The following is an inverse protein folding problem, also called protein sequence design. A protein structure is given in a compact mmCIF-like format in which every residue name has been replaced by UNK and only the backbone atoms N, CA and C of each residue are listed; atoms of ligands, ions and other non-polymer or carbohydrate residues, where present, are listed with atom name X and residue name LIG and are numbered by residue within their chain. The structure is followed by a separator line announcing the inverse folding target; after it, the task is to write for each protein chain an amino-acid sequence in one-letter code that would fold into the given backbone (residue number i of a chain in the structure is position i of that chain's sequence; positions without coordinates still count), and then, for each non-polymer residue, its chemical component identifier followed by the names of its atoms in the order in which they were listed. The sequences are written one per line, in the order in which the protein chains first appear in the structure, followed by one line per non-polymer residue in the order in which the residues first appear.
data_IF_810869037028
#
_entry.id   IF_810869037028
#
_cell.length_a   1.000
_cell.length_b   1.000
_cell.length_c   1.000
_cell.angle_alpha   90.00
_cell.angle_beta   90.00
_cell.angle_gamma   90.00
#
_symmetry.space_group_name_H-M   'P 1'
#
loop_
_entity.id
_entity.type
_entity.pdbx_description
1 polymer ?
#
# COMPACT_ATOMS: atom_id res chain seq x y z
N UNK A 1 6.41 5.51 -4.48
CA UNK A 1 7.91 6.02 -4.39
C UNK A 1 8.35 5.20 -2.49
N UNK A 2 9.32 4.17 -2.19
CA UNK A 2 10.03 4.20 -0.61
C UNK A 2 9.77 5.13 0.16
N UNK A 3 9.22 5.02 0.87
CA UNK A 3 9.21 6.24 2.17
C UNK A 3 10.67 6.62 2.75
N UNK A 4 10.76 7.92 2.91
CA UNK A 4 12.22 8.19 3.18
C UNK A 4 12.74 7.71 4.57
N UNK A 5 12.37 7.37 5.54
CA UNK A 5 12.40 6.07 6.59
C UNK A 5 12.61 4.38 6.20
N UNK A 6 12.39 4.58 5.51
CA UNK A 6 12.85 3.01 4.82
C UNK A 6 13.92 2.85 4.43
N UNK A 7 14.19 3.91 2.94
CA UNK A 7 15.65 4.21 2.84
C UNK A 7 16.70 4.47 3.52
N UNK A 8 16.78 5.72 4.54
CA UNK A 8 17.41 5.41 5.69
C UNK A 8 17.61 3.81 6.35
N UNK A 9 16.81 3.21 6.89
CA UNK A 9 16.90 2.55 7.10
C UNK A 9 18.05 0.99 6.85
N UNK A 10 17.69 1.31 5.31
CA UNK A 10 18.70 0.26 4.11
C UNK A 10 20.04 0.90 4.22
N UNK A 11 20.03 2.11 4.29
CA UNK A 11 21.54 2.73 4.47
C UNK A 11 22.08 2.26 5.79
N UNK A 12 21.40 2.70 7.15
CA UNK A 12 21.62 1.98 8.17
C UNK A 12 22.25 0.72 8.46
N UNK A 13 21.75 -0.07 7.97
CA UNK A 13 21.72 -1.62 7.77
C UNK A 13 22.56 -1.70 6.65
N UNK A 14 22.67 -1.00 5.68
CA UNK A 14 24.21 -1.84 4.66
C UNK A 14 25.40 -1.25 5.45
N UNK A 15 25.56 -0.39 6.04
CA UNK A 15 26.69 0.01 6.42
C UNK A 15 26.80 -0.40 7.68
N UNK A 16 26.46 -1.26 8.36
CA UNK A 16 26.44 -1.78 9.65
C UNK A 16 26.57 -3.54 9.64
N UNK A 17 25.94 -4.15 8.40
CA UNK A 17 26.29 -5.28 8.24
C UNK A 17 26.88 -5.92 7.03
N UNK A 18 27.21 -4.77 6.28
CA UNK A 18 28.16 -4.55 5.27
C UNK A 18 27.47 -5.41 3.81
N UNK A 19 26.17 -5.04 3.96
CA UNK A 19 25.16 -5.78 3.10
C UNK A 19 25.09 -4.25 1.62
N UNK A 20 25.18 -5.17 0.66
CA UNK A 20 24.80 -3.67 -0.39
C UNK A 20 23.61 -2.94 -0.26
N UNK A 21 23.51 -1.93 -0.35
CA UNK A 21 22.15 -0.86 0.07
C UNK A 21 21.16 -0.97 -0.83
N UNK A 22 21.55 -1.20 -2.32
CA UNK A 22 20.97 -1.45 -3.82
C UNK A 22 19.66 -2.51 -3.05
N UNK A 23 20.68 -3.52 -2.89
CA UNK A 23 19.89 -4.96 -2.73
C UNK A 23 18.90 -4.92 -1.51
N UNK A 24 19.36 -4.30 -0.29
CA UNK A 24 18.21 -4.26 0.41
C UNK A 24 16.69 -3.07 -0.03
N UNK A 25 17.43 -2.18 -1.08
CA UNK A 25 16.08 -1.10 -1.27
C UNK A 25 15.47 -2.03 -3.09
N UNK A 26 15.89 -2.79 -3.47
CA UNK A 26 15.28 -4.09 -3.87
C UNK A 26 14.45 -4.77 -3.50
N UNK A 27 14.96 -5.01 -1.79
CA UNK A 27 13.71 -5.97 -1.15
C UNK A 27 12.48 -5.38 -1.01
N UNK A 28 12.33 -4.14 -0.13
CA UNK A 28 11.48 -3.12 -0.04
C UNK A 28 10.58 -2.46 -0.88
N UNK A 29 11.23 -2.77 -2.01
CA UNK A 29 10.38 -2.64 -3.38
C UNK A 29 9.51 -3.56 -3.77
N UNK A 30 10.38 -4.98 -3.72
CA UNK A 30 9.22 -6.03 -3.48
C UNK A 30 8.29 -6.23 -2.90
N UNK A 31 8.54 -5.89 -1.81
CA UNK A 31 7.63 -5.75 -0.48
C UNK A 31 6.47 -5.04 -0.64
N UNK A 32 6.76 -3.97 -1.16
CA UNK A 32 5.58 -3.12 -1.72
C UNK A 32 4.78 -3.32 -3.13
N UNK A 33 5.31 -3.84 -3.38
CA UNK A 33 4.87 -5.13 -4.81
C UNK A 33 3.81 -5.53 -4.76
N UNK A 34 4.54 -6.49 -3.07
CA UNK A 34 3.60 -7.81 -3.17
C UNK A 34 2.09 -7.22 -2.10
N UNK A 35 2.58 -6.32 -1.11
CA UNK A 35 1.77 -5.39 -0.40
C UNK A 35 0.05 -5.09 -1.22
N UNK A 36 0.83 -4.33 -2.73
CA UNK A 36 -0.36 -3.61 -3.64
C UNK A 36 -0.82 -4.58 -4.03
N UNK A 37 -0.51 -6.02 -4.75
CA UNK A 37 -0.94 -6.88 -5.13
C UNK A 37 -2.05 -7.58 -4.63
N UNK A 38 -1.81 -7.58 -3.03
CA UNK A 38 -2.74 -8.53 -2.15
C UNK A 38 -3.16 -7.38 -2.38
N UNK A 39 -3.67 -6.49 -1.76
CA UNK A 39 -4.58 -5.43 -1.64
C UNK A 39 -5.87 -5.75 -2.87
N UNK A 40 -5.16 -5.29 -3.67
CA UNK A 40 -5.74 -5.59 -5.12
C UNK A 40 -6.81 -7.27 -4.92
N UNK A 41 -6.01 -8.13 -4.56
CA UNK A 41 -6.75 -9.43 -4.53
C UNK A 41 -8.17 -9.48 -3.38
N UNK A 42 -7.35 -8.76 -2.58
CA UNK A 42 -8.44 -9.01 -1.60
C UNK A 42 -9.51 -7.63 -1.84
N UNK A 43 -9.51 -6.61 -2.32
CA UNK A 43 -10.55 -5.93 -3.05
C UNK A 43 -11.38 -6.45 -3.85
N UNK A 44 -11.19 -7.50 -4.72
CA UNK A 44 -11.63 -8.23 -5.93
C UNK A 44 -12.09 -9.19 -5.49
N UNK A 45 -11.95 -9.68 -4.48
CA UNK A 45 -12.42 -10.94 -3.74
C UNK A 45 -14.05 -10.26 -2.77
N UNK A 46 -13.79 -9.07 -2.30
CA UNK A 46 -14.71 -8.55 -1.82
C UNK A 46 -15.59 -7.86 -2.51
N UNK A 47 -15.28 -7.47 -3.79
CA UNK A 47 -16.11 -7.01 -5.17
C UNK A 47 -17.30 -8.13 -5.11
N UNK A 48 -16.54 -9.28 -5.09
CA UNK A 48 -17.21 -10.71 -5.82
C UNK A 48 -18.27 -10.97 -4.78
N UNK A 49 -17.79 -10.64 -3.27
CA UNK A 49 -18.43 -11.97 -2.26
C UNK A 49 -19.51 -10.51 -1.74
N UNK A 50 -19.24 -9.16 -1.97
CA UNK A 50 -19.98 -7.99 -0.88
C UNK A 50 -19.94 -6.60 -1.74
N UNK A 51 -19.90 -6.88 -3.22
CA UNK A 51 -19.67 -5.71 -4.42
C UNK A 51 -20.76 -4.85 -4.21
N UNK A 52 -22.44 -5.66 -3.76
CA UNK A 52 -23.60 -4.20 -2.94
C UNK A 52 -23.02 -3.14 -2.07
N UNK A 53 -21.95 -3.51 -1.32
CA UNK A 53 -21.35 -2.47 -0.23
C UNK A 53 -20.73 -1.89 -0.89
N UNK A 54 -19.16 -2.59 -1.60
CA UNK A 54 -18.23 -1.81 -1.42
C UNK A 54 -17.94 -0.87 -3.40
N UNK A 55 -19.17 -1.57 -4.06
CA UNK A 55 -18.99 -1.17 -5.58
C UNK A 55 -19.62 0.53 -5.66
N UNK A 56 -20.52 0.30 -4.91
CA UNK A 56 -21.35 2.09 -4.64
C UNK A 56 -20.42 3.02 -4.08
N UNK A 57 -19.40 2.80 -3.13
CA UNK A 57 -18.90 2.95 -2.40
C UNK A 57 -17.45 4.04 -2.77
N UNK A 58 -16.76 2.89 -4.04
CA UNK A 58 -15.68 3.07 -4.68
C UNK A 58 -16.28 3.70 -5.87
N UNK A 59 -17.39 4.00 -6.27
CA UNK A 59 -17.67 4.73 -7.39
C UNK A 59 -17.96 6.20 -7.08
N UNK A 60 -18.26 6.69 -5.72
CA UNK A 60 -18.55 7.84 -5.62
C UNK A 60 -17.61 8.27 -5.04
N UNK A 61 -16.56 7.40 -4.35
CA UNK A 61 -15.29 8.12 -2.89
C UNK A 61 -14.05 8.30 -4.10
N UNK A 62 -13.82 7.28 -5.25
CA UNK A 62 -12.83 7.25 -5.91
C UNK A 62 -13.04 7.45 -7.10
N UNK A 63 -14.30 6.94 -8.02
CA UNK A 63 -13.91 6.64 -9.47
C UNK A 63 -14.77 8.33 -9.91
N UNK A 64 -15.83 8.61 -9.00
CA UNK A 64 -16.75 10.39 -9.44
C UNK A 64 -15.66 11.18 -9.56
N UNK A 65 -15.07 11.51 -8.41
CA UNK A 65 -13.81 12.99 -8.03
C UNK A 65 -12.95 12.70 -8.91
N UNK A 66 -12.53 11.59 -9.53
CA UNK A 66 -11.33 10.91 -10.85
C UNK A 66 -11.99 11.71 -11.88
N UNK A 67 -13.22 11.23 -12.20
CA UNK A 67 -14.07 11.47 -13.18
C UNK A 67 -14.30 12.74 -13.65
N UNK A 68 -14.66 13.53 -12.25
CA UNK A 68 -14.20 14.92 -12.85
C UNK A 68 -13.47 15.74 -12.83
N UNK A 69 -12.68 15.57 -12.35
CA UNK A 69 -11.16 16.01 -12.08
C UNK A 69 -10.57 16.00 -13.73
N UNK A 70 -10.86 14.76 -14.10
CA UNK A 70 -10.40 14.35 -15.52
C UNK A 70 -11.53 15.18 -16.54
N UNK A 71 -12.65 15.19 -16.37
CA UNK A 71 -13.67 16.30 -17.51
C UNK A 71 -13.32 17.08 -17.03
N UNK A 72 -12.94 18.27 -15.80
CA UNK A 72 -12.66 19.25 -15.57
C UNK A 72 -11.21 19.69 -16.44
N UNK A 73 -10.24 19.06 -16.33
CA UNK A 73 -8.97 18.87 -17.33
C UNK A 73 -9.05 18.75 -18.29
N UNK A 74 -9.71 17.91 -19.32
CA UNK A 74 -9.57 17.94 -20.66
C UNK A 74 -11.09 17.95 -21.69
N UNK A 75 -12.34 17.76 -20.72
CA UNK A 75 -13.22 18.72 -21.64
C UNK A 75 -13.59 17.20 -22.32
N UNK A 76 -15.26 16.66 -21.76
CA UNK A 76 -16.08 15.59 -22.61
C UNK A 76 -15.80 14.35 -21.97
N UNK A 77 -17.06 13.97 -21.62
CA UNK A 77 -16.56 12.83 -20.57
C UNK A 77 -16.76 11.33 -21.80
N UNK A 78 -17.30 11.67 -22.73
CA UNK A 78 -17.71 10.63 -24.04
C UNK A 78 -16.71 10.25 -24.75
N UNK A 79 -15.54 11.18 -25.13
CA UNK A 79 -14.24 11.20 -25.70
C UNK A 79 -13.25 10.59 -24.54
N UNK A 80 -13.38 10.56 -23.15
CA UNK A 80 -12.62 10.24 -22.55
C UNK A 80 -12.56 8.45 -22.69
N UNK A 81 -14.04 8.02 -22.62
CA UNK A 81 -14.08 6.72 -23.33
C UNK A 81 -13.68 6.10 -24.03
N UNK A 82 -14.03 7.01 -24.88
CA UNK A 82 -13.45 6.46 -26.69
C UNK A 82 -12.15 6.32 -27.03
N UNK A 83 -11.44 7.75 -26.23
CA UNK A 83 -9.84 7.87 -26.75
C UNK A 83 -9.40 6.76 -25.59
N UNK A 84 -9.91 6.27 -24.69
CA UNK A 84 -8.87 5.46 -23.44
C UNK A 84 -9.09 4.16 -24.23
N UNK A 85 -10.43 3.99 -24.77
CA UNK A 85 -10.07 2.34 -25.37
C UNK A 85 -9.10 2.45 -26.55
N UNK A 86 -9.87 3.69 -27.78
CA UNK A 86 -8.89 3.50 -28.87
C UNK A 86 -7.31 3.83 -28.11
N UNK A 87 -7.26 4.56 -27.06
CA UNK A 87 -5.39 4.33 -26.53
C UNK A 87 -5.40 3.21 -26.01
N UNK A 88 -6.19 2.64 -25.28
CA UNK A 88 -5.57 1.12 -24.97
C UNK A 88 -5.50 -0.09 -26.34
N UNK A 89 -5.98 0.43 -27.35
CA UNK A 89 -6.56 -0.56 -28.34
C UNK A 89 -4.85 0.39 -29.32
N UNK A 90 -4.18 1.39 -29.38
CA UNK A 90 -3.58 2.16 -30.07
C UNK A 90 -1.96 1.47 -28.81
N UNK A 91 -2.20 1.75 -28.21
CA UNK A 91 -0.81 1.26 -27.12
C UNK A 91 -0.55 -0.68 -27.10
N UNK A 92 -1.76 -1.50 -27.39
CA UNK A 92 -1.37 -2.62 -27.34
C UNK A 92 -1.04 -2.95 -28.74
N UNK A 93 -1.45 -2.31 -30.12
CA UNK A 93 -0.97 -2.44 -31.30
C UNK A 93 0.16 -1.56 -31.36
N UNK A 94 0.27 -0.41 -30.89
CA UNK A 94 1.79 -0.09 -30.69
C UNK A 94 2.79 -0.78 -30.02
N UNK A 95 2.65 -0.92 -28.80
CA UNK A 95 3.84 -2.45 -28.52
C UNK A 95 3.78 -3.64 -28.87
N UNK A 96 2.54 -3.71 -30.16
CA UNK A 96 3.00 -5.33 -30.81
C UNK A 96 3.39 -4.82 -31.81
N UNK A 97 3.40 -3.69 -32.46
CA UNK A 97 4.21 -3.35 -34.16
C UNK A 97 5.43 -3.15 -33.82
N UNK A 98 6.05 -2.23 -32.42
CA UNK A 98 7.16 -1.78 -32.56
C UNK A 98 7.98 -2.40 -31.35
N UNK A 99 7.72 -3.22 -30.86
CA UNK A 99 8.56 -3.84 -29.60
C UNK A 99 9.81 -4.05 -29.85
N UNK A 100 10.07 -4.30 -31.26
CA UNK A 100 11.38 -4.53 -31.56
C UNK A 100 12.51 -2.85 -31.77
N UNK A 101 11.87 -2.19 -31.93
CA UNK A 101 12.81 -0.83 -32.34
C UNK A 101 12.45 0.38 -31.57
N UNK A 102 11.40 -0.25 -30.40
CA UNK A 102 11.36 0.62 -28.79
C UNK A 102 12.39 1.00 -27.50
N UNK A 103 13.25 -0.12 -28.35
CA UNK A 103 14.19 -0.09 -27.02
C UNK A 103 15.37 0.49 -27.27
N UNK A 104 15.55 1.62 -28.14
CA UNK A 104 16.70 2.57 -28.56
C UNK A 104 16.02 4.20 -28.34
N UNK A 105 15.02 4.27 -27.45
CA UNK A 105 15.03 5.59 -27.47
C UNK A 105 14.91 6.26 -25.82
N UNK A 106 15.10 7.01 -25.08
CA UNK A 106 15.81 7.28 -23.56
C UNK A 106 14.37 7.36 -22.82
N UNK A 107 13.28 7.91 -22.93
CA UNK A 107 12.45 7.89 -22.73
C UNK A 107 11.61 6.68 -22.25
N UNK A 108 11.47 5.52 -23.54
CA UNK A 108 10.69 4.46 -23.15
C UNK A 108 11.71 3.14 -22.57
N UNK A 109 13.10 3.93 -22.88
CA UNK A 109 13.87 3.11 -21.90
C UNK A 109 13.62 3.32 -20.23
N UNK A 110 13.63 4.60 -20.18
CA UNK A 110 13.70 4.79 -18.68
C UNK A 110 12.14 4.05 -17.67
N UNK A 111 10.90 3.97 -18.81
CA UNK A 111 9.61 3.71 -18.36
C UNK A 111 9.92 1.85 -18.52
N UNK A 112 10.64 1.55 -19.75
CA UNK A 112 10.92 -0.12 -19.65
C UNK A 112 11.71 -0.31 -18.36
N UNK A 113 12.64 0.32 -18.08
CA UNK A 113 13.60 -0.32 -16.71
C UNK A 113 12.60 -0.08 -15.92
N UNK A 114 11.93 0.98 -15.93
CA UNK A 114 10.82 1.02 -14.38
C UNK A 114 9.61 -0.42 -14.63
N UNK A 115 9.06 -0.68 -15.56
CA UNK A 115 7.95 -1.87 -15.67
C UNK A 115 8.86 -3.37 -15.85
N UNK A 116 9.86 -2.58 -16.46
CA UNK A 116 10.80 -4.11 -15.88
C UNK A 116 11.32 -4.13 -14.65
N UNK A 117 11.42 -3.14 -14.06
CA UNK A 117 11.62 -3.30 -12.74
C UNK A 117 10.78 -4.17 -11.89
N UNK A 118 9.39 -3.63 -11.73
CA UNK A 118 8.29 -4.00 -11.57
C UNK A 118 8.21 -5.59 -11.81
N UNK A 119 8.44 -6.38 -12.89
CA UNK A 119 8.52 -7.41 -13.67
C UNK A 119 9.34 -8.55 -12.90
N UNK A 120 10.63 -7.52 -13.16
CA UNK A 120 11.64 -7.80 -12.36
C UNK A 120 11.29 -8.35 -10.63
N UNK A 121 11.03 -7.38 -10.34
CA UNK A 121 10.48 -7.80 -8.85
C UNK A 121 9.71 -8.79 -8.73
N UNK A 122 8.41 -8.89 -9.52
CA UNK A 122 7.74 -9.89 -9.45
C UNK A 122 8.25 -11.40 -10.35
N UNK A 123 9.58 -11.25 -10.91
CA UNK A 123 10.44 -12.55 -11.05
C UNK A 123 11.57 -12.53 -10.53
N UNK A 124 11.37 -11.68 -9.00
CA UNK A 124 12.11 -12.25 -7.93
C UNK A 124 11.19 -13.14 -7.00
N UNK A 125 9.99 -12.55 -7.36
CA UNK A 125 9.22 -13.53 -6.29
C UNK A 125 9.40 -14.84 -6.60
N UNK A 126 9.34 -15.55 -8.12
CA UNK A 126 9.21 -16.86 -9.07
C UNK A 126 10.65 -17.09 -8.49
N UNK A 127 11.56 -16.26 -8.22
CA UNK A 127 13.24 -16.77 -7.50
C UNK A 127 13.66 -16.83 -5.66
N UNK A 128 12.17 -16.80 -5.24
CA UNK A 128 12.06 -17.21 -3.57
C UNK A 128 12.44 -18.39 -3.81
N UNK A 129 13.50 -18.98 -3.21
CA UNK A 129 13.75 -20.57 -2.65
C UNK A 129 12.76 -20.84 -1.69
N UNK A 130 12.26 -20.23 -0.67
CA UNK A 130 10.68 -20.90 0.17
C UNK A 130 9.37 -20.44 -0.29
N UNK A 131 9.09 -20.50 -1.40
CA UNK A 131 7.71 -19.87 -1.58
C UNK A 131 6.39 -20.39 -1.13
N UNK A 132 6.69 -21.33 -0.69
CA UNK A 132 4.83 -21.51 0.03
C UNK A 132 5.48 -20.75 1.55
N UNK A 133 6.32 -20.71 2.21
CA UNK A 133 6.66 -20.09 3.72
C UNK A 133 6.09 -18.44 3.20
N UNK A 134 6.83 -17.47 2.43
CA UNK A 134 6.87 -17.04 2.22
C UNK A 134 4.82 -16.33 1.39
N UNK A 135 4.36 -17.03 1.15
CA UNK A 135 2.90 -17.39 0.41
C UNK A 135 1.99 -17.27 1.92
N UNK A 136 2.12 -18.14 2.64
CA UNK A 136 1.90 -18.19 4.22
C UNK A 136 2.54 -17.11 4.97
N UNK A 137 3.04 -16.27 5.19
CA UNK A 137 3.42 -14.83 5.80
C UNK A 137 2.75 -14.01 5.45
N UNK A 138 2.87 -14.01 4.42
CA UNK A 138 1.89 -12.91 3.51
C UNK A 138 0.57 -12.89 3.87
N UNK A 139 -0.08 -14.30 3.74
CA UNK A 139 -1.38 -14.43 4.26
C UNK A 139 -1.62 -14.16 5.40
N UNK A 140 -1.00 -14.39 6.41
CA UNK A 140 -0.57 -14.56 7.74
C UNK A 140 -0.74 -13.20 8.34
N UNK A 141 0.16 -12.31 7.60
CA UNK A 141 -0.14 -10.87 7.44
C UNK A 141 -1.01 -9.73 7.31
N UNK A 142 -1.78 -10.51 6.01
CA UNK A 142 -3.16 -9.83 5.84
C UNK A 142 -4.00 -10.29 6.59
N UNK A 143 -4.21 -11.53 7.37
CA UNK A 143 -5.16 -11.84 8.53
C UNK A 143 -4.99 -11.05 9.56
N UNK A 144 -3.98 -10.97 10.33
CA UNK A 144 -3.69 -9.84 11.35
C UNK A 144 -4.12 -8.59 11.14
N UNK A 145 -3.89 -8.07 9.75
CA UNK A 145 -4.23 -6.31 9.18
C UNK A 145 -5.71 -6.95 9.50
N UNK A 146 -6.64 -7.81 8.94
CA UNK A 146 -8.16 -7.96 9.05
C UNK A 146 -8.63 -8.16 10.24
N UNK A 147 -8.00 -8.58 11.25
CA UNK A 147 -8.15 -9.03 12.52
C UNK A 147 -7.90 -7.71 13.04
N UNK A 148 -6.98 -6.77 13.20
CA UNK A 148 -6.66 -5.65 13.64
C UNK A 148 -7.47 -4.17 13.59
N UNK A 149 -8.02 -4.20 12.46
CA UNK A 149 -9.34 -3.93 11.75
C UNK A 149 -10.51 -4.09 12.58
N UNK A 150 -11.04 -5.27 12.36
CA UNK A 150 -12.02 -5.78 13.14
C UNK A 150 -12.49 -5.25 14.42
N UNK A 151 -10.87 -5.91 15.06
CA UNK A 151 -11.00 -5.48 16.70
C UNK A 151 -10.75 -4.11 17.11
N UNK A 152 -10.78 -3.32 16.46
CA UNK A 152 -10.86 -1.86 17.07
C UNK A 152 -12.18 -1.06 17.02
N UNK A 153 -13.61 -2.21 15.74
CA UNK A 153 -14.51 -2.08 15.73
C UNK A 153 -15.29 -2.03 17.43
N UNK A 154 -15.11 -3.20 18.06
CA UNK A 154 -15.13 -2.90 19.48
C UNK A 154 -15.35 -2.14 20.49
N UNK A 155 -14.15 -0.91 20.19
CA UNK A 155 -13.70 -0.26 21.01
C UNK A 155 -14.82 0.96 21.46
N UNK A 156 -16.01 1.28 20.27
CA UNK A 156 -16.73 2.17 20.32
C UNK A 156 -18.03 1.56 20.30
N UNK A 157 -19.55 1.82 20.60
CA UNK A 157 -20.76 1.19 20.77
C UNK A 157 -21.44 1.79 19.51
N UNK A 158 -21.10 2.60 18.56
CA UNK A 158 -21.53 2.99 17.60
C UNK A 158 -21.24 2.11 16.40
N UNK A 159 -19.64 1.44 16.46
CA UNK A 159 -19.66 0.22 15.56
C UNK A 159 -19.50 -0.90 15.88
N UNK A 160 -19.57 -1.51 17.35
CA UNK A 160 -19.38 -2.48 18.08
C UNK A 160 -20.24 -4.00 17.26
N UNK A 161 -21.46 -3.29 16.68
CA UNK A 161 -22.47 -4.30 15.75
C UNK A 161 -21.96 -4.68 14.41
N UNK A 162 -20.91 -4.54 13.98
CA UNK A 162 -20.20 -4.53 13.12
C UNK A 162 -19.51 -5.79 12.65
N UNK A 163 -19.66 -6.74 11.56
CA UNK A 163 -18.75 -7.80 11.85
C UNK A 163 -17.43 -8.16 11.06
N UNK A 164 -17.22 -9.07 10.70
CA UNK A 164 -15.61 -9.68 10.14
C UNK A 164 -15.89 -8.83 8.71
N UNK A 165 -16.89 -9.33 7.87
CA UNK A 165 -17.04 -8.80 6.66
C UNK A 165 -17.21 -7.31 6.37
N UNK A 166 -17.38 -6.57 7.50
CA UNK A 166 -17.25 -5.01 7.73
C UNK A 166 -16.30 -4.63 8.11
N UNK A 167 -15.39 -5.51 9.06
CA UNK A 167 -13.72 -5.42 8.92
C UNK A 167 -13.00 -5.88 7.88
N UNK A 168 -13.24 -6.53 6.78
CA UNK A 168 -12.78 -6.46 5.91
C UNK A 168 -12.91 -5.41 4.61
N UNK A 169 -14.53 -4.48 4.73
CA UNK A 169 -14.54 -2.88 3.83
C UNK A 169 -13.36 -2.43 4.23
N UNK A 170 -13.54 -2.51 5.77
CA UNK A 170 -13.01 -0.92 6.23
C UNK A 170 -10.95 -0.86 6.48
N UNK A 171 -11.06 -2.48 5.93
CA UNK A 171 -9.63 -2.91 5.42
C UNK A 171 -9.10 -2.19 4.00
N UNK A 172 -10.16 -2.95 3.01
CA UNK A 172 -9.88 -2.28 1.77
C UNK A 172 -9.99 -1.06 1.71
N UNK A 173 -10.65 0.04 2.10
CA UNK A 173 -11.20 0.89 1.73
C UNK A 173 -10.08 2.06 2.55
N UNK A 174 -9.66 1.73 3.58
CA UNK A 174 -8.61 1.91 4.44
C UNK A 174 -7.01 1.63 3.76
N UNK A 175 -6.71 0.68 3.36
CA UNK A 175 -5.58 -0.16 2.55
C UNK A 175 -5.39 0.96 1.20
N UNK A 176 -6.64 1.24 0.86
CA UNK A 176 -6.85 1.93 -0.48
C UNK A 176 -6.29 3.75 -0.41
N UNK A 177 -6.65 4.01 0.82
CA UNK A 177 -6.06 5.75 1.63
C UNK A 177 -5.04 5.40 1.68
N UNK A 178 -3.80 4.32 2.16
CA UNK A 178 -2.95 4.23 2.50
C UNK A 178 -1.76 4.33 1.56
N UNK A 179 -2.29 4.09 0.51
CA UNK A 179 -1.82 3.56 -1.31
C UNK A 179 -1.60 5.08 -1.72
N UNK A 180 -2.60 6.41 -1.12
CA UNK A 180 -2.64 7.27 -1.54
C UNK A 180 -1.19 7.66 -1.31
N UNK A 181 -0.40 8.69 -2.23
CA UNK A 181 1.17 9.38 -2.35
C UNK A 181 1.06 10.85 -0.65
N UNK A 182 0.07 10.02 0.03
CA UNK A 182 0.21 11.34 1.74
C UNK A 182 0.79 10.43 2.46
N UNK A 183 1.71 11.59 3.42
CA UNK A 183 2.67 10.86 4.87
C UNK A 183 1.60 10.00 5.47
N UNK A 184 2.67 8.49 5.30
CA UNK A 184 1.50 7.55 5.92
C UNK A 184 -0.04 7.67 6.18
N UNK A 185 -0.35 8.18 5.42
CA UNK A 185 -2.16 8.16 4.88
C UNK A 185 -2.35 8.85 5.85
N UNK A 186 -1.95 9.63 6.84
CA UNK A 186 -2.45 10.41 7.54
C UNK A 186 -3.38 11.75 7.06
N UNK A 187 -4.93 11.78 7.62
CA UNK A 187 -6.08 12.47 7.13
C UNK A 187 -6.92 11.99 5.77
N UNK A 188 -6.01 11.36 4.84
CA UNK A 188 -6.50 10.70 3.76
C UNK A 188 -7.47 8.95 4.33
N UNK A 189 -6.84 8.56 5.33
CA UNK A 189 -7.38 7.24 6.14
C UNK A 189 -8.54 7.46 6.70
N UNK A 190 -8.11 8.73 7.34
CA UNK A 190 -9.63 9.64 8.44
C UNK A 190 -10.39 9.80 7.42
N UNK A 191 -9.93 10.43 6.59
CA UNK A 191 -11.41 10.93 5.63
C UNK A 191 -12.44 9.32 5.01
N UNK A 192 -11.54 8.75 4.39
CA UNK A 192 -12.18 7.39 3.78
C UNK A 192 -12.94 6.48 4.70
N UNK A 193 -12.47 6.32 5.71
CA UNK A 193 -12.88 5.28 6.81
C UNK A 193 -13.94 6.04 7.78
N UNK A 194 -13.86 7.43 7.91
CA UNK A 194 -15.03 8.05 8.41
C UNK A 194 -16.40 8.29 7.50
N UNK A 195 -16.01 8.68 6.13
CA UNK A 195 -17.29 8.30 5.29
C UNK A 195 -17.49 6.85 4.81
N UNK A 196 -16.87 6.27 4.80
CA UNK A 196 -16.93 4.27 4.81
C UNK A 196 -18.19 4.26 5.68
N UNK A 197 -17.68 4.26 7.03
CA UNK A 197 -18.64 4.15 8.11
C UNK A 197 -20.02 4.69 7.84
N UNK A 198 -19.77 6.16 7.49
CA UNK A 198 -21.27 7.20 7.66
C UNK A 198 -21.86 6.50 5.87
N UNK A 199 -21.47 6.33 4.70
CA UNK A 199 -22.54 6.18 3.64
C UNK A 199 -23.18 4.77 3.77
N UNK A 200 -22.29 3.56 3.98
CA UNK A 200 -22.28 2.60 4.29
C UNK A 200 -23.30 2.16 5.64
N UNK A 201 -23.14 2.38 6.49
CA UNK A 201 -23.58 2.11 7.79
C UNK A 201 -24.46 2.90 8.90
N UNK A 202 -24.53 4.43 7.96
CA UNK A 202 -24.86 5.13 8.50
C UNK A 202 -24.55 5.74 9.98
N UNK A 203 -23.18 5.81 10.39
CA UNK A 203 -22.69 5.75 11.65
C UNK A 203 -22.15 7.30 11.60
N UNK A 204 -22.35 8.29 12.86
CA UNK A 204 -21.90 9.20 12.46
C UNK A 204 -20.45 9.73 11.96
N UNK A 205 -19.79 10.65 11.39
CA UNK A 205 -19.02 11.03 10.81
C UNK A 205 -17.89 11.41 12.19
N UNK A 206 -18.58 12.28 13.32
CA UNK A 206 -17.85 12.11 14.54
C UNK A 206 -17.45 10.84 14.91
N UNK A 207 -17.80 9.13 14.82
CA UNK A 207 -17.84 7.90 15.40
C UNK A 207 -16.79 7.70 14.55
N UNK A 208 -17.35 8.08 13.07
CA UNK A 208 -16.14 7.43 12.18
C UNK A 208 -15.04 7.55 12.49
N UNK A 209 -15.01 8.93 12.83
CA UNK A 209 -13.33 9.53 12.88
C UNK A 209 -12.63 9.22 14.05
N UNK A 210 -13.60 8.93 15.34
CA UNK A 210 -12.97 8.47 16.88
C UNK A 210 -12.41 6.86 16.10
N UNK A 211 -13.13 6.12 15.45
CA UNK A 211 -12.89 4.71 15.17
C UNK A 211 -11.35 5.02 14.26
N UNK A 212 -11.58 6.08 13.50
CA UNK A 212 -10.22 5.89 12.33
C UNK A 212 -8.89 6.62 13.19
N UNK A 213 -8.96 7.40 13.97
CA UNK A 213 -8.36 7.76 14.79
C UNK A 213 -7.75 6.49 15.90
N UNK A 214 -8.52 5.76 16.07
CA UNK A 214 -7.96 4.36 17.10
C UNK A 214 -7.26 3.30 16.61
N UNK A 215 -7.62 3.62 15.07
CA UNK A 215 -7.54 2.51 14.74
C UNK A 215 -5.96 2.52 14.01
N UNK A 216 -6.04 4.13 13.68
CA UNK A 216 -4.45 4.60 12.85
C UNK A 216 -3.20 5.23 13.93
N UNK A 217 -3.70 6.10 14.71
CA UNK A 217 -2.58 6.69 15.90
C UNK A 217 -2.50 5.65 16.81
N UNK A 218 -3.16 4.35 17.06
CA UNK A 218 -2.21 3.63 17.85
C UNK A 218 -1.24 2.50 17.52
N UNK A 219 -1.62 1.87 15.93
CA UNK A 219 -0.32 1.57 15.23
C UNK A 219 0.57 2.77 15.16
N UNK A 220 0.68 3.64 14.78
CA UNK A 220 1.35 5.22 14.52
C UNK A 220 2.76 5.03 16.35
N UNK A 221 1.68 5.14 17.11
CA UNK A 221 2.29 4.98 18.54
C UNK A 221 2.94 3.98 19.01
N UNK A 222 2.31 2.63 18.74
CA UNK A 222 2.99 1.37 18.98
C UNK A 222 4.41 0.96 18.24
N UNK A 223 4.18 1.43 16.51
CA UNK A 223 5.29 1.79 15.81
C UNK A 223 6.47 2.41 16.40
N UNK A 224 6.40 3.75 16.91
CA UNK A 224 7.04 5.06 17.05
C UNK A 224 8.14 4.26 18.51
N UNK A 225 7.15 3.77 19.55
CA UNK A 225 7.81 2.88 20.76
C UNK A 225 8.63 1.92 20.31
N UNK A 226 8.54 0.65 19.48
CA UNK A 226 9.05 -0.20 19.05
C UNK A 226 10.24 0.21 18.34
N UNK A 227 9.99 1.51 17.27
CA UNK A 227 11.06 2.28 16.74
C UNK A 227 12.31 2.32 17.59
N UNK A 228 11.40 3.31 18.62
CA UNK A 228 12.28 4.07 19.91
C UNK A 228 13.36 2.54 20.35
N UNK A 229 12.58 1.72 20.60
CA UNK A 229 13.42 0.37 21.24
C UNK A 229 14.55 0.08 21.18
N UNK A 230 14.32 -0.26 19.64
CA UNK A 230 15.28 -0.74 18.60
C UNK A 230 16.41 0.28 18.51
N UNK A 231 16.16 1.39 18.13
CA UNK A 231 17.44 2.20 17.73
C UNK A 231 18.47 2.31 19.03
N UNK A 232 17.73 2.82 20.56
CA UNK A 232 18.22 2.45 21.63
C UNK A 232 19.05 1.31 22.06
N UNK A 233 18.57 0.11 21.68
CA UNK A 233 19.22 -0.89 21.86
C UNK A 233 20.40 -1.41 20.45
N UNK A 234 20.10 -0.33 19.53
CA UNK A 234 21.47 -0.57 18.58
C UNK A 234 22.71 0.16 18.99
N UNK A 235 22.33 1.77 19.05
CA UNK A 235 23.59 2.58 19.92
C UNK A 235 24.27 1.82 21.19
N UNK A 236 23.23 1.49 21.69
CA UNK A 236 23.99 0.52 22.91
C UNK A 236 25.12 -0.20 23.14
N UNK A 237 24.84 -1.08 22.31
CA UNK A 237 25.40 -2.50 21.19
C UNK A 237 26.58 -1.96 20.78
N UNK A 238 26.80 -0.48 20.03
CA UNK A 238 27.92 0.14 18.95
C UNK A 238 28.68 0.95 19.50
N UNK A 239 28.34 0.97 21.30
CA UNK A 239 29.18 1.97 22.58
C UNK A 239 30.00 0.87 22.80
N UNK A 240 29.27 -0.16 23.31
CA UNK A 240 29.93 -1.80 24.15
C UNK A 240 30.83 -2.26 22.78
N UNK A 241 30.73 -1.94 21.66
CA UNK A 241 32.13 -2.82 20.73
C UNK A 241 32.93 -1.46 20.88
N UNK A 242 32.73 -0.24 21.10
CA UNK A 242 34.18 0.78 20.74
C UNK A 242 34.89 0.67 22.52
N UNK A 243 34.49 0.09 23.18
CA UNK A 243 34.89 0.16 24.85
C UNK A 243 35.50 -1.29 24.64
N UNK A 244 35.35 -2.34 23.95
CA UNK A 244 36.18 -3.42 24.30
C UNK A 244 37.29 -3.53 23.25
N UNK A 245 37.46 -2.65 21.74
CA UNK A 245 38.34 -2.93 21.00
C UNK A 245 39.61 -1.51 21.63
N UNK A 246 38.68 -1.01 22.79
CA UNK A 246 39.55 0.14 23.30
C UNK A 246 40.37 -0.20 24.34
N UNK A 247 40.30 -1.32 24.84
CA UNK A 247 40.81 -2.14 25.79
C UNK A 247 41.81 -3.29 25.74
N UNK A 248 41.34 -3.40 24.20
CA UNK A 248 43.00 -4.35 23.50
C UNK A 248 44.01 -3.60 23.00
#
# INVERSE_FOLDING_TARGET
LPRVGEITRCIALGRKEKIPVDQLIGTVVIERGIDIISLAIITLFMLIVDGATLGPFLRETVIAPVREKMINLFGFPWMIWVLSALFLILVALFFYVFRQRLGRIRFFSKLFKAARGVITGLSTFMRVRRKKEFVFHTIFIWFNYAMMTWVVVFSLKSTSHLDFADGMFLLVIGGLAMSAPVQSGLGAFHFIISRGLNAVYGISLEDGLAYALLAHESQLIFGMILGFIALYSLVRKDKIKLTADAEE
#
